data_IF_599519401597
#
_entry.id   IF_599519401597
#
_cell.length_a   1.000
_cell.length_b   1.000
_cell.length_c   1.000
_cell.angle_alpha   90.00
_cell.angle_beta   90.00
_cell.angle_gamma   90.00
#
_symmetry.space_group_name_H-M   'P 1'
#
loop_
_entity.id
_entity.type
_entity.pdbx_description
1 polymer ?
#
# COMPACT_ATOMS: atom_id res chain seq x y z
N UNK A 1 -3.25 -0.06 24.99
CA UNK A 1 -2.00 0.48 23.57
C UNK A 1 -1.59 1.91 23.92
N UNK A 2 -2.31 2.74 24.90
CA UNK A 2 -2.00 4.56 25.18
C UNK A 2 -0.49 4.97 24.91
N UNK A 3 0.81 4.45 24.95
CA UNK A 3 1.96 4.87 25.08
C UNK A 3 2.42 5.00 23.48
N UNK A 4 1.91 3.86 22.77
CA UNK A 4 2.03 4.03 21.39
C UNK A 4 1.56 5.52 20.54
N UNK A 5 2.29 6.46 20.72
CA UNK A 5 2.00 7.48 20.55
C UNK A 5 3.53 8.30 18.96
N UNK A 6 3.14 9.03 18.35
CA UNK A 6 4.36 9.55 17.66
C UNK A 6 5.20 10.21 18.31
N UNK A 7 4.76 11.05 19.81
CA UNK A 7 5.44 11.85 20.92
C UNK A 7 6.16 10.86 21.74
N UNK A 8 5.71 9.89 22.19
CA UNK A 8 6.53 8.97 22.65
C UNK A 8 7.32 8.37 21.80
N UNK A 9 7.35 7.87 20.63
CA UNK A 9 7.86 7.35 19.79
C UNK A 9 9.40 8.36 19.17
N UNK A 10 9.50 10.09 19.03
CA UNK A 10 10.75 10.86 18.84
C UNK A 10 11.11 10.87 20.59
N UNK A 11 10.53 11.31 21.83
CA UNK A 11 10.73 11.27 23.15
C UNK A 11 12.40 10.35 23.14
N UNK A 12 11.59 8.45 22.55
CA UNK A 12 12.84 7.61 22.20
C UNK A 12 13.78 7.94 21.89
N UNK A 13 13.63 8.35 20.56
CA UNK A 13 14.59 8.92 19.73
C UNK A 13 15.46 9.75 20.32
N UNK A 14 15.45 10.58 21.05
CA UNK A 14 15.82 11.61 21.67
C UNK A 14 16.53 11.48 22.82
N UNK A 15 16.16 10.05 23.67
CA UNK A 15 17.08 9.62 24.58
C UNK A 15 17.74 8.94 23.75
N UNK A 16 17.58 8.38 22.95
CA UNK A 16 18.56 7.36 22.52
C UNK A 16 19.88 8.50 21.88
N UNK A 17 19.67 9.47 21.21
CA UNK A 17 21.01 10.49 20.64
C UNK A 17 21.70 11.02 21.81
N UNK A 18 20.52 10.93 23.05
CA UNK A 18 21.56 11.72 23.86
C UNK A 18 22.61 10.98 24.71
N UNK A 19 22.37 9.11 24.56
CA UNK A 19 22.65 8.12 25.29
C UNK A 19 24.02 8.00 24.20
N UNK A 20 24.04 8.12 22.88
CA UNK A 20 24.92 7.97 21.63
C UNK A 20 25.73 8.71 21.91
N UNK A 21 25.35 10.13 21.99
CA UNK A 21 26.23 11.36 21.55
C UNK A 21 26.32 12.41 22.66
N UNK A 22 26.13 12.05 24.24
CA UNK A 22 26.44 12.48 25.15
C UNK A 22 27.25 14.13 25.11
N UNK A 23 26.33 15.48 25.66
CA UNK A 23 26.94 16.27 25.33
C UNK A 23 28.15 16.78 26.64
N UNK A 24 29.34 16.74 26.21
CA UNK A 24 30.44 16.83 26.61
C UNK A 24 30.57 18.07 27.08
N UNK A 25 31.34 18.75 28.44
CA UNK A 25 31.79 20.15 28.15
C UNK A 25 32.78 20.69 27.29
N UNK A 26 33.74 19.61 26.90
CA UNK A 26 35.07 19.83 26.27
C UNK A 26 34.40 19.51 24.74
N UNK A 27 33.81 18.79 24.40
CA UNK A 27 33.44 18.62 22.73
C UNK A 27 32.23 18.75 22.55
N UNK A 28 32.09 19.31 21.54
CA UNK A 28 30.88 19.98 20.78
C UNK A 28 30.42 18.71 20.52
N UNK A 29 28.63 18.23 20.60
CA UNK A 29 28.10 16.85 20.35
C UNK A 29 28.42 17.08 18.97
N UNK A 30 28.55 15.70 18.20
CA UNK A 30 28.50 15.32 16.87
C UNK A 30 26.89 15.87 16.49
N UNK A 31 26.94 16.45 14.91
CA UNK A 31 25.97 16.76 14.09
C UNK A 31 24.98 15.64 13.58
N UNK A 32 24.09 15.45 13.71
CA UNK A 32 23.27 14.22 13.01
C UNK A 32 22.29 14.24 12.46
N UNK A 33 22.10 13.80 11.72
CA UNK A 33 20.83 14.30 10.46
C UNK A 33 20.07 12.89 10.48
N UNK A 34 18.80 13.20 10.87
CA UNK A 34 17.75 12.15 10.70
C UNK A 34 17.11 11.67 9.40
N UNK A 35 16.97 10.51 8.93
CA UNK A 35 16.20 9.76 7.53
C UNK A 35 14.74 9.31 7.93
N UNK A 36 14.43 9.20 7.21
CA UNK A 36 13.19 8.43 7.20
C UNK A 36 12.30 8.03 5.96
N UNK A 37 11.14 7.43 5.64
CA UNK A 37 10.50 7.23 4.23
C UNK A 37 9.38 6.89 5.21
N UNK A 38 8.20 7.67 4.15
CA UNK A 38 6.67 7.45 4.33
C UNK A 38 6.61 7.97 6.24
N UNK A 39 5.80 7.06 7.11
CA UNK A 39 5.15 7.40 8.26
C UNK A 39 6.78 8.08 8.69
N UNK A 40 7.93 6.91 8.84
CA UNK A 40 9.15 7.47 8.75
C UNK A 40 9.88 8.69 8.67
N UNK A 41 9.22 9.17 7.46
CA UNK A 41 9.51 10.41 7.41
C UNK A 41 9.17 11.52 7.64
N UNK A 42 7.63 11.35 8.20
CA UNK A 42 6.85 11.93 9.09
C UNK A 42 7.73 12.47 10.60
N UNK A 43 8.25 11.44 11.06
CA UNK A 43 8.79 11.16 12.36
C UNK A 43 10.58 11.88 12.38
N UNK A 44 11.39 11.97 10.98
CA UNK A 44 12.26 12.30 10.75
C UNK A 44 12.16 13.96 10.62
N UNK A 45 10.93 14.28 9.72
CA UNK A 45 10.42 15.97 10.32
C UNK A 45 10.30 16.24 11.72
N UNK A 46 9.55 15.18 12.23
CA UNK A 46 9.14 15.84 13.59
C UNK A 46 10.17 15.86 14.70
N UNK A 47 10.85 15.28 14.58
CA UNK A 47 11.60 14.75 15.45
C UNK A 47 12.93 16.37 15.22
N UNK A 48 13.07 16.45 14.01
CA UNK A 48 14.29 18.07 13.52
C UNK A 48 13.36 19.31 13.95
N UNK A 49 11.60 19.09 13.96
CA UNK A 49 11.46 20.69 14.56
C UNK A 49 11.08 20.66 15.88
N UNK A 50 10.97 19.35 16.45
CA UNK A 50 10.75 19.10 18.02
C UNK A 50 12.21 19.18 18.78
N UNK A 51 13.44 18.33 18.45
CA UNK A 51 14.23 18.65 18.83
C UNK A 51 15.38 19.07 18.35
N UNK A 52 15.03 20.58 17.83
CA UNK A 52 16.21 21.12 16.71
C UNK A 52 17.93 20.79 17.35
N UNK A 53 17.88 21.09 18.87
CA UNK A 53 19.39 20.66 19.98
C UNK A 53 19.32 19.13 19.44
N UNK A 54 19.14 18.65 19.05
CA UNK A 54 19.69 17.28 19.21
C UNK A 54 20.09 16.55 17.47
N UNK A 55 19.43 17.37 16.73
CA UNK A 55 19.49 16.86 15.03
C UNK A 55 19.15 18.25 14.40
N UNK A 56 20.63 18.23 13.62
CA UNK A 56 20.89 19.47 13.12
C UNK A 56 20.04 19.54 12.04
N UNK A 57 19.93 18.24 11.05
CA UNK A 57 19.13 18.18 10.24
C UNK A 57 17.78 16.81 9.56
N UNK A 58 16.96 16.90 8.83
CA UNK A 58 16.12 15.70 8.40
C UNK A 58 16.56 15.34 6.89
N UNK A 59 16.47 14.31 6.37
CA UNK A 59 15.68 14.06 4.77
C UNK A 59 14.70 13.40 5.24
N UNK A 60 13.16 13.69 4.78
CA UNK A 60 11.76 12.92 4.84
C UNK A 60 11.19 12.55 3.71
N UNK A 61 11.47 11.40 2.93
CA UNK A 61 11.65 10.79 2.15
C UNK A 61 9.76 10.58 1.54
N UNK A 62 8.74 10.66 0.66
CA UNK A 62 7.92 10.79 0.59
C UNK A 62 6.92 10.77 2.06
N UNK A 63 7.64 11.52 2.82
CA UNK A 63 6.76 11.76 3.88
C UNK A 63 5.09 12.40 3.98
N UNK A 64 3.94 12.20 3.72
CA UNK A 64 3.06 12.52 3.90
C UNK A 64 2.20 13.66 4.87
N UNK A 65 3.01 14.43 5.57
CA UNK A 65 3.03 15.76 6.76
C UNK A 65 2.09 16.49 6.59
N UNK A 66 1.30 16.11 5.08
CA UNK A 66 -0.14 17.38 5.19
C UNK A 66 -1.12 16.37 4.91
N UNK A 67 -1.45 14.77 4.97
CA UNK A 67 -2.45 14.13 5.11
C UNK A 67 -3.25 13.83 6.25
N UNK A 68 -4.34 15.38 6.61
CA UNK A 68 -4.75 15.00 7.57
C UNK A 68 -5.95 15.82 7.16
N UNK A 69 -7.17 15.73 8.17
CA UNK A 69 -8.59 16.11 7.82
C UNK A 69 -8.60 17.62 7.74
N UNK A 70 -9.31 18.34 6.98
CA UNK A 70 -9.47 19.81 6.34
C UNK A 70 -7.96 20.16 6.13
N UNK A 71 -6.67 19.04 5.60
CA UNK A 71 -6.00 19.72 5.02
C UNK A 71 -5.75 19.52 4.02
N UNK A 72 -5.91 18.24 3.35
CA UNK A 72 -5.53 17.68 2.20
C UNK A 72 -6.92 17.50 1.78
N UNK A 73 -7.47 17.28 0.51
CA UNK A 73 -8.52 16.61 -0.24
C UNK A 73 -8.60 15.00 -0.31
N UNK A 74 -9.70 14.37 0.63
CA UNK A 74 -9.77 12.79 0.93
C UNK A 74 -9.45 12.30 -0.27
N UNK A 75 -10.21 12.46 -1.63
CA UNK A 75 -9.87 12.24 -2.68
C UNK A 75 -8.64 11.53 -3.88
N UNK A 76 -7.24 12.81 -3.08
CA UNK A 76 -6.35 13.11 -4.01
C UNK A 76 -5.66 11.99 -3.80
N UNK A 77 -5.69 11.32 -3.13
CA UNK A 77 -4.73 9.67 -2.92
C UNK A 77 -4.97 9.20 -4.22
N UNK A 78 -6.50 8.92 -4.44
CA UNK A 78 -7.22 7.76 -4.80
C UNK A 78 -7.60 8.39 -6.36
N UNK A 79 -7.26 9.55 -6.87
CA UNK A 79 -7.50 10.63 -8.17
C UNK A 79 -5.98 10.06 -8.59
N UNK A 80 -4.96 10.36 -8.45
CA UNK A 80 -3.15 9.85 -7.95
C UNK A 80 -2.72 8.86 -8.52
N UNK A 81 -3.59 7.69 -7.75
CA UNK A 81 -3.54 6.28 -7.96
C UNK A 81 -4.27 5.92 -9.32
N UNK A 82 -5.22 6.60 -9.60
CA UNK A 82 -5.97 6.20 -10.58
C UNK A 82 -5.12 6.68 -11.99
N UNK A 83 -4.36 7.91 -11.76
CA UNK A 83 -3.87 8.72 -13.02
C UNK A 83 -2.50 7.77 -13.07
N UNK A 84 -2.18 6.63 -12.03
CA UNK A 84 -0.91 5.64 -12.51
C UNK A 84 -1.30 4.80 -13.02
N UNK A 85 -2.32 4.36 -13.57
CA UNK A 85 -3.09 3.56 -13.81
C UNK A 85 -3.43 3.53 -15.36
N UNK A 86 -3.45 5.25 -15.44
CA UNK A 86 -3.98 5.70 -16.95
C UNK A 86 -2.66 5.91 -17.62
N UNK A 87 -1.66 6.18 -17.31
CA UNK A 87 -0.40 6.52 -17.74
C UNK A 87 0.79 5.41 -18.40
N UNK A 88 0.74 4.13 -17.21
CA UNK A 88 1.32 3.72 -17.66
C UNK A 88 1.92 2.46 -18.46
N UNK A 89 0.82 2.39 -19.15
CA UNK A 89 0.81 1.65 -20.01
C UNK A 89 -0.19 2.36 -21.84
N UNK A 90 -1.85 1.70 -21.20
CA UNK A 90 -2.55 2.15 -22.25
C UNK A 90 -3.76 2.62 -20.78
N UNK A 91 -4.54 3.87 -21.05
CA UNK A 91 -5.90 4.75 -20.61
C UNK A 91 -6.76 3.20 -20.23
N UNK A 92 -6.72 2.11 -21.56
CA UNK A 92 -7.40 0.96 -21.73
C UNK A 92 -7.52 0.51 -19.59
N UNK A 93 -6.25 0.37 -19.54
CA UNK A 93 -5.96 -0.14 -18.43
C UNK A 93 -7.02 0.20 -16.78
N UNK A 94 -6.72 1.55 -17.40
CA UNK A 94 -7.74 2.05 -15.80
C UNK A 94 -9.19 2.19 -16.04
N UNK A 95 -9.73 2.14 -17.91
CA UNK A 95 -10.95 1.75 -17.69
C UNK A 95 -11.42 0.45 -17.53
N UNK A 96 -10.36 -0.25 -17.77
CA UNK A 96 -10.65 -1.89 -17.39
C UNK A 96 -10.87 -2.11 -16.12
N UNK A 97 -10.24 -1.52 -15.11
CA UNK A 97 -10.15 -1.84 -13.38
C UNK A 97 -11.50 -1.23 -13.20
N UNK A 98 -11.86 0.45 -13.59
CA UNK A 98 -13.17 0.82 -13.80
C UNK A 98 -14.04 0.03 -13.93
N UNK A 99 -14.14 -0.81 -15.00
CA UNK A 99 -15.04 -1.58 -15.44
C UNK A 99 -15.65 -3.10 -14.82
N UNK A 100 -14.40 -3.48 -14.21
CA UNK A 100 -13.91 -4.66 -13.59
C UNK A 100 -15.24 -4.76 -12.12
N UNK A 101 -14.56 -3.39 -11.95
CA UNK A 101 -15.68 -3.39 -10.06
C UNK A 101 -17.47 -3.82 -10.68
N UNK A 102 -18.07 -3.06 -11.42
CA UNK A 102 -19.37 -3.38 -12.01
C UNK A 102 -19.34 -4.73 -12.30
N UNK A 103 -18.55 -5.05 -13.11
CA UNK A 103 -18.51 -6.39 -13.86
C UNK A 103 -18.34 -7.96 -12.30
N UNK A 104 -17.40 -7.49 -11.71
CA UNK A 104 -17.74 -8.48 -9.94
C UNK A 104 -18.57 -8.58 -9.24
N UNK A 105 -19.39 -7.23 -9.26
CA UNK A 105 -20.72 -6.69 -8.38
C UNK A 105 -21.44 -7.23 -8.98
N UNK A 106 -21.58 -7.38 -10.81
CA UNK A 106 -23.08 -8.20 -11.34
C UNK A 106 -23.04 -9.99 -11.35
N UNK A 107 -21.67 -10.26 -11.73
CA UNK A 107 -21.79 -11.63 -11.68
C UNK A 107 -21.70 -11.95 -10.23
N UNK A 108 -21.68 -11.66 -8.62
CA UNK A 108 -21.33 -11.56 -7.70
C UNK A 108 -23.10 -11.82 -7.17
N UNK A 109 -24.15 -11.45 -8.01
CA UNK A 109 -25.71 -11.36 -7.50
C UNK A 109 -26.12 -12.88 -7.55
N UNK A 110 -25.38 -13.87 -8.62
CA UNK A 110 -26.18 -15.33 -8.64
C UNK A 110 -25.19 -16.41 -8.35
N UNK A 111 -25.60 -17.22 -7.82
CA UNK A 111 -24.74 -18.40 -7.69
C UNK A 111 -24.02 -19.13 -8.89
N UNK A 112 -24.27 -18.63 -10.05
CA UNK A 112 -23.57 -19.38 -10.84
C UNK A 112 -22.24 -18.50 -11.27
N UNK A 113 -22.66 -16.99 -11.08
CA UNK A 113 -21.66 -16.05 -11.12
C UNK A 113 -20.55 -16.25 -10.33
N UNK A 114 -21.01 -16.61 -8.76
CA UNK A 114 -20.05 -16.90 -7.76
C UNK A 114 -19.16 -17.86 -7.77
N UNK A 115 -19.79 -19.07 -8.46
CA UNK A 115 -19.28 -20.43 -8.84
C UNK A 115 -18.34 -19.93 -9.93
N UNK A 116 -18.26 -19.16 -10.96
CA UNK A 116 -17.63 -18.74 -12.17
C UNK A 116 -16.20 -18.10 -11.41
N UNK A 117 -16.47 -16.85 -10.31
CA UNK A 117 -15.75 -16.08 -9.89
C UNK A 117 -14.48 -17.23 -8.72
N UNK A 118 -14.76 -18.30 -8.58
CA UNK A 118 -14.04 -19.32 -7.46
C UNK A 118 -13.05 -20.20 -8.44
N UNK A 119 -14.09 -20.58 -9.72
CA UNK A 119 -13.14 -21.14 -10.67
C UNK A 119 -12.23 -20.36 -11.34
N UNK A 120 -11.95 -18.55 -11.54
CA UNK A 120 -11.28 -17.87 -12.59
C UNK A 120 -10.01 -17.64 -11.36
N UNK A 121 -10.28 -17.26 -10.25
CA UNK A 121 -9.49 -16.37 -9.38
C UNK A 121 -9.02 -17.40 -8.22
N UNK A 122 -9.61 -18.67 -8.00
CA UNK A 122 -8.84 -19.97 -7.32
C UNK A 122 -8.94 -18.96 -6.06
N UNK A 123 -9.43 -18.09 -5.79
CA UNK A 123 -9.30 -18.20 -3.93
C UNK A 123 -9.09 -19.25 -2.46
N UNK A 124 -8.79 -18.61 -1.75
CA UNK A 124 -8.23 -19.97 -1.24
C UNK A 124 -9.41 -20.13 0.14
N UNK A 125 -10.20 -18.93 0.03
CA UNK A 125 -11.64 -19.02 0.72
C UNK A 125 -12.28 -18.58 0.06
N UNK A 126 -13.73 -19.81 -0.59
CA UNK A 126 -14.09 -19.75 -1.52
C UNK A 126 -15.33 -18.21 -1.76
N UNK A 127 -15.53 -17.26 -2.42
CA UNK A 127 -16.77 -16.51 -1.99
C UNK A 127 -18.31 -17.01 -2.01
N UNK A 128 -19.05 -17.17 -1.19
CA UNK A 128 -20.19 -17.45 -0.79
C UNK A 128 -21.78 -16.44 -1.11
N UNK A 129 -21.52 -15.41 -0.51
CA UNK A 129 -22.38 -14.11 -0.57
C UNK A 129 -21.66 -12.96 -1.77
N UNK A 130 -22.71 -12.37 -2.46
CA UNK A 130 -21.92 -10.62 -3.09
C UNK A 130 -21.18 -9.89 -2.25
N UNK A 131 -21.91 -9.93 -0.79
CA UNK A 131 -20.79 -9.16 0.49
C UNK A 131 -19.27 -9.35 0.27
N UNK A 132 -19.29 -10.45 -0.05
CA UNK A 132 -17.77 -11.24 0.48
C UNK A 132 -16.85 -10.43 -1.19
N UNK A 133 -17.40 -10.27 -2.32
CA UNK A 133 -17.27 -9.48 -3.44
C UNK A 133 -17.21 -7.85 -3.22
N UNK A 134 -17.80 -7.26 -2.69
CA UNK A 134 -17.87 -5.99 -1.95
C UNK A 134 -17.36 -5.47 -0.78
N UNK A 135 -16.84 -5.77 -0.05
CA UNK A 135 -16.46 -6.13 1.29
C UNK A 135 -15.00 -6.59 1.34
N UNK A 136 -14.88 -7.59 1.02
CA UNK A 136 -13.53 -8.07 1.22
C UNK A 136 -12.46 -8.45 -0.62
N UNK A 137 -13.44 -8.62 -1.44
CA UNK A 137 -12.33 -8.04 -2.69
C UNK A 137 -12.04 -7.51 -3.04
N UNK A 138 -13.22 -6.20 -2.48
CA UNK A 138 -12.96 -4.92 -3.18
C UNK A 138 -11.74 -4.03 -2.24
N UNK A 139 -11.77 -4.44 -1.29
CA UNK A 139 -11.12 -3.99 -0.25
C UNK A 139 -9.37 -4.64 -0.73
N UNK A 140 -9.36 -5.52 -0.83
CA UNK A 140 -8.27 -6.05 -1.45
C UNK A 140 -7.81 -5.82 -2.52
N UNK A 141 -8.60 -5.60 -3.51
CA UNK A 141 -8.69 -5.29 -4.87
C UNK A 141 -7.65 -3.22 -4.64
N UNK A 142 -8.47 -2.99 -3.81
CA UNK A 142 -7.89 -1.19 -4.00
C UNK A 142 -6.42 -1.17 -3.17
N UNK A 143 -5.87 -2.02 -2.06
CA UNK A 143 -5.21 -2.40 -1.45
C UNK A 143 -4.26 -2.57 -2.71
N UNK A 144 -3.80 -4.02 -3.29
CA UNK A 144 -3.36 -4.30 -4.25
C UNK A 144 -3.37 -2.99 -5.11
N UNK A 145 -3.77 -2.41 -5.67
CA UNK A 145 -3.62 -1.40 -7.01
C UNK A 145 -3.04 -0.19 -5.80
N UNK A 146 -2.96 0.28 -4.84
CA UNK A 146 -2.65 0.97 -3.94
C UNK A 146 -0.85 0.58 -3.78
N UNK A 147 -0.32 -0.96 -3.46
CA UNK A 147 0.76 -1.23 -3.27
C UNK A 147 1.42 -1.43 -4.29
N UNK A 148 1.11 -1.84 -5.37
CA UNK A 148 1.64 -1.88 -6.62
C UNK A 148 2.05 -0.48 -6.97
N UNK A 149 1.26 0.76 -7.44
CA UNK A 149 1.51 2.00 -7.83
C UNK A 149 2.69 3.07 -6.51
N UNK A 150 2.73 2.53 -5.07
CA UNK A 150 3.49 3.15 -4.04
C UNK A 150 5.28 2.19 -4.12
N UNK A 151 5.21 0.63 -4.85
CA UNK A 151 6.47 -0.01 -5.47
C UNK A 151 6.40 -0.33 -6.89
N UNK A 152 6.44 0.73 -7.93
CA UNK A 152 6.55 1.17 -9.41
C UNK A 152 8.08 1.41 -9.61
N UNK A 153 8.67 0.73 -9.07
CA UNK A 153 9.98 0.74 -8.98
C UNK A 153 11.00 0.35 -10.67
N UNK A 154 11.76 0.81 -10.67
CA UNK A 154 12.28 0.90 -12.58
C UNK A 154 13.13 -0.80 -12.50
N UNK A 155 12.83 -1.53 -11.26
CA UNK A 155 14.02 -2.61 -11.20
C UNK A 155 12.97 -3.76 -10.32
N UNK A 156 13.16 -5.15 -10.39
CA UNK A 156 12.52 -5.76 -9.49
C UNK A 156 12.91 -5.60 -7.95
N UNK A 157 11.87 -5.82 -7.76
CA UNK A 157 11.68 -5.47 -5.81
C UNK A 157 11.19 -6.48 -5.06
N UNK A 158 11.37 -6.67 -3.58
CA UNK A 158 10.48 -7.33 -2.87
C UNK A 158 9.90 -6.55 -1.28
N UNK A 159 10.17 -5.37 -1.50
CA UNK A 159 9.70 -4.71 -0.17
C UNK A 159 7.98 -5.03 0.14
N UNK A 160 7.17 -5.00 -0.19
CA UNK A 160 5.96 -5.54 0.17
C UNK A 160 5.56 -6.49 -0.24
N UNK A 161 6.03 -7.07 -1.62
CA UNK A 161 5.54 -8.18 -2.18
C UNK A 161 6.98 -8.60 -3.60
N UNK A 162 7.59 -9.72 -3.69
CA UNK A 162 8.08 -9.93 -4.68
C UNK A 162 7.52 -9.41 -5.99
N UNK A 163 8.32 -8.30 -6.91
CA UNK A 163 7.42 -7.86 -8.15
C UNK A 163 8.32 -7.57 -9.29
N UNK A 164 8.29 -7.12 -10.26
CA UNK A 164 9.11 -7.25 -11.57
C UNK A 164 9.09 -5.49 -11.43
N UNK A 165 9.98 -5.20 -12.33
CA UNK A 165 10.40 -3.91 -12.71
C UNK A 165 9.47 -3.44 -13.53
N UNK A 166 8.68 -2.33 -13.43
CA UNK A 166 7.92 -1.52 -13.61
C UNK A 166 6.72 -1.96 -13.53
N UNK A 167 6.35 -2.46 -12.15
CA UNK A 167 5.16 -3.45 -12.04
C UNK A 167 3.63 -3.20 -12.58
N UNK A 168 3.46 -1.57 -12.40
CA UNK A 168 2.06 -1.31 -13.05
C UNK A 168 1.77 -1.51 -14.44
N UNK A 169 3.31 -0.76 -15.14
CA UNK A 169 3.12 -1.45 -16.44
C UNK A 169 3.07 -2.54 -17.12
N UNK A 170 3.76 -3.78 -15.92
CA UNK A 170 3.42 -5.29 -16.13
C UNK A 170 1.97 -5.84 -16.00
N UNK A 171 1.71 -5.13 -14.99
CA UNK A 171 0.58 -5.36 -14.93
C UNK A 171 -1.30 -4.51 -15.77
N UNK A 172 -0.37 -3.63 -16.46
CA UNK A 172 -1.37 -2.55 -16.99
C UNK A 172 -1.63 -3.69 -18.45
N UNK A 173 -0.12 -3.98 -18.65
CA UNK A 173 0.13 -4.96 -19.99
C UNK A 173 -0.73 -6.13 -20.06
N UNK A 174 -1.20 -6.17 -18.94
CA UNK A 174 -2.24 -7.69 -19.16
C UNK A 174 -3.87 -6.72 -19.02
N UNK A 175 -4.01 -5.50 -19.18
CA UNK A 175 -4.96 -4.76 -19.62
C UNK A 175 -5.51 -3.72 -20.19
N UNK A 176 -4.46 -4.53 -21.55
CA UNK A 176 -3.94 -3.29 -22.26
C UNK A 176 -4.82 -3.00 -23.55
N UNK A 177 -6.53 -3.52 -23.57
CA UNK A 177 -7.62 -3.62 -24.48
C UNK A 177 -8.30 -3.70 -23.60
N UNK A 178 -9.45 -3.10 -24.69
CA UNK A 178 -10.94 -3.04 -24.54
C UNK A 178 -11.27 -4.54 -23.82
N UNK A 179 -11.74 -4.70 -22.88
CA UNK A 179 -11.92 -5.88 -21.94
C UNK A 179 -13.41 -6.04 -21.76
N UNK A 180 -14.10 -7.22 -21.65
CA UNK A 180 -15.82 -7.17 -20.96
C UNK A 180 -16.05 -8.09 -20.36
N UNK A 181 -17.17 -8.73 -19.66
CA UNK A 181 -17.58 -9.81 -19.07
C UNK A 181 -16.40 -10.79 -18.65
N UNK A 182 -17.02 -11.69 -19.06
CA UNK A 182 -15.89 -12.60 -18.95
C UNK A 182 -14.58 -12.84 -19.22
N UNK A 183 -14.10 -12.27 -19.91
CA UNK A 183 -12.81 -12.03 -20.13
C UNK A 183 -11.73 -10.90 -19.77
N UNK A 184 -12.76 -10.01 -19.33
CA UNK A 184 -12.01 -8.75 -18.41
C UNK A 184 -11.96 -9.53 -16.77
N UNK A 185 -12.81 -10.76 -16.46
CA UNK A 185 -12.06 -11.11 -15.55
C UNK A 185 -10.92 -11.75 -15.64
N UNK A 186 -10.48 -12.60 -16.90
CA UNK A 186 -9.67 -13.56 -17.18
C UNK A 186 -8.33 -12.79 -17.02
N UNK A 187 -8.01 -11.18 -17.64
CA UNK A 187 -7.42 -10.58 -17.68
C UNK A 187 -7.09 -9.84 -16.33
N UNK A 188 -8.14 -9.60 -15.72
CA UNK A 188 -7.88 -8.86 -13.91
C UNK A 188 -7.10 -10.37 -12.92
N UNK A 189 -7.38 -11.45 -13.69
CA UNK A 189 -7.02 -12.44 -12.49
C UNK A 189 -5.40 -12.36 -13.18
N UNK A 190 -5.03 -12.47 -14.25
CA UNK A 190 -3.77 -12.96 -14.73
C UNK A 190 -3.09 -11.25 -14.18
N UNK A 191 -3.36 -9.95 -14.37
CA UNK A 191 -2.74 -8.95 -13.86
C UNK A 191 -2.62 -8.86 -12.44
N UNK A 192 -3.32 -9.27 -11.72
CA UNK A 192 -3.38 -9.65 -10.07
C UNK A 192 -2.08 -10.65 -9.76
N UNK A 193 -2.16 -11.59 -10.56
CA UNK A 193 -0.61 -12.78 -10.49
C UNK A 193 0.50 -11.88 -10.05
N UNK A 194 0.68 -10.36 -11.08
CA UNK A 194 1.77 -9.75 -10.84
C UNK A 194 2.18 -9.49 -9.32
N UNK A 195 1.28 -9.04 -8.56
CA UNK A 195 1.66 -9.08 -7.13
C UNK A 195 1.33 -10.00 -5.82
N UNK A 196 0.44 -11.16 -6.16
CA UNK A 196 0.18 -12.01 -5.08
C UNK A 196 0.97 -13.27 -5.99
N UNK A 197 1.47 -13.51 -6.92
CA UNK A 197 2.05 -14.49 -7.74
C UNK A 197 2.85 -14.61 -8.25
N UNK A 198 3.80 -13.46 -8.29
CA UNK A 198 5.28 -13.00 -9.47
C UNK A 198 6.22 -14.51 -8.97
N UNK A 199 6.53 -14.97 -7.94
CA UNK A 199 7.57 -16.04 -7.80
C UNK A 199 6.84 -17.26 -8.11
N UNK A 200 5.30 -17.74 -8.40
CA UNK A 200 4.82 -18.52 -8.70
C UNK A 200 4.69 -19.47 -7.70
N UNK A 201 4.86 -19.27 -6.31
CA UNK A 201 4.72 -20.16 -5.13
C UNK A 201 3.01 -19.90 -4.46
N UNK A 202 2.15 -19.05 -4.96
CA UNK A 202 1.15 -19.27 -4.40
C UNK A 202 -0.02 -20.11 -5.45
N UNK A 203 -0.12 -21.06 -4.34
CA UNK A 203 -1.24 -21.97 -4.82
C UNK A 203 -3.04 -21.35 -5.23
N UNK A 204 -3.37 -20.05 -4.23
CA UNK A 204 -4.18 -19.48 -4.36
C UNK A 204 -4.57 -18.05 -4.10
N UNK A 205 -5.61 -17.63 -4.60
CA UNK A 205 -5.62 -15.92 -4.46
C UNK A 205 -5.61 -16.02 -2.57
N UNK A 206 -5.29 -15.58 -1.63
CA UNK A 206 -5.95 -15.12 -0.10
C UNK A 206 -6.30 -13.73 -0.57
N UNK A 207 -7.42 -13.48 -0.12
CA UNK A 207 -7.90 -11.70 -0.12
C UNK A 207 -8.27 -11.66 1.16
N UNK A 208 -8.19 -12.19 2.29
CA UNK A 208 -7.89 -11.43 3.37
C UNK A 208 -7.31 -10.32 4.20
N UNK A 209 -5.81 -10.39 3.17
CA UNK A 209 -5.11 -9.34 3.69
C UNK A 209 -4.62 -9.35 2.31
N UNK A 210 -4.13 -8.43 1.37
CA UNK A 210 -3.01 -7.48 0.91
C UNK A 210 -1.34 -7.71 1.07
N UNK A 211 -1.24 -7.88 2.19
CA UNK A 211 0.21 -7.96 2.94
C UNK A 211 -0.02 -9.05 3.71
N UNK A 212 1.20 -9.38 4.39
CA UNK A 212 1.42 -10.74 5.35
C UNK A 212 0.80 -10.75 6.89
N UNK A 213 -0.50 -10.14 6.79
CA UNK A 213 -1.60 -9.29 7.82
C UNK A 213 -1.55 -10.07 9.01
N UNK A 214 -0.62 -10.91 9.37
CA UNK A 214 -0.62 -11.95 11.07
C UNK A 214 0.17 -11.08 11.43
N UNK A 215 1.00 -9.90 11.74
CA UNK A 215 1.85 -9.75 12.56
C UNK A 215 1.24 -8.36 13.34
N UNK A 216 2.24 -8.65 14.83
CA UNK A 216 1.76 -7.45 15.94
C UNK A 216 1.90 -6.17 15.23
N UNK A 217 2.69 -5.75 13.97
CA UNK A 217 3.03 -4.49 13.60
C UNK A 217 1.72 -3.96 12.84
N UNK A 218 0.95 -4.44 12.22
CA UNK A 218 -0.52 -3.94 11.84
C UNK A 218 -1.36 -3.70 12.78
N UNK A 219 -1.35 -4.20 13.94
CA UNK A 219 -2.48 -3.89 15.04
C UNK A 219 -2.00 -2.54 15.64
N UNK A 220 -0.63 -2.37 16.32
CA UNK A 220 0.51 -1.23 16.05
C UNK A 220 -0.37 0.35 14.98
N UNK A 221 -0.11 -0.43 14.12
CA UNK A 221 -0.31 1.07 12.43
C UNK A 221 -1.86 1.32 12.81
N UNK A 222 -2.41 0.36 12.40
CA UNK A 222 -4.31 0.24 13.25
C UNK A 222 -4.87 0.96 14.52
N UNK A 223 -4.22 1.25 15.38
CA UNK A 223 -3.97 1.72 16.84
C UNK A 223 -3.92 3.21 16.75
N UNK A 224 -2.56 3.35 16.08
CA UNK A 224 -1.97 4.68 15.73
C UNK A 224 -3.07 5.44 14.54
N UNK A 225 -3.37 4.79 13.34
CA UNK A 225 -4.10 5.33 12.48
C UNK A 225 -6.30 5.69 12.94
N UNK A 226 -5.82 5.41 14.37
CA UNK A 226 -7.52 5.67 15.46
C UNK A 226 -7.36 6.54 16.42
N UNK A 227 -6.48 6.94 16.25
CA UNK A 227 -5.62 7.79 17.99
C UNK A 227 -4.82 9.33 17.16
#
# INVERSE_FOLDING_TARGET
>A
LGYLTSEQALADFALVLRTLNPPNGTTRARPVIAFGGSYGGMLAAWIRIKYPHLVAGAIAASAPVRQFAGVTDCGIFNQILTSVYQVAYTADCADNIRRSWTTLQNYSTSADGLRLLNEKFKFCTNLTKGTDVTETLFDYLTDVYGNLAMINYPYPSSFLAPVPAYPVREFCGRLAQNYTGVELLDHLQSALSIYYNYDGKAACLNINSSYDGTGISDRGWDFQACT
#
